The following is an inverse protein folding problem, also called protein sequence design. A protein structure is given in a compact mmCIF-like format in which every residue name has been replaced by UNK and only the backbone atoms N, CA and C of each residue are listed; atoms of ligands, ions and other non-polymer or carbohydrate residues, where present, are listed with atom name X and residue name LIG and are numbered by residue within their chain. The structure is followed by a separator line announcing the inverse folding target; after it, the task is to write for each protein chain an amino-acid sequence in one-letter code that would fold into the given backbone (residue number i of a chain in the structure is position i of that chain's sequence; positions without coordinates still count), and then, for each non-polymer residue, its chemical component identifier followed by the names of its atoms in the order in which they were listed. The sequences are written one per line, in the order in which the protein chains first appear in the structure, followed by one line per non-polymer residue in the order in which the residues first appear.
data_IF_335646697104
#
_entry.id   IF_335646697104
#
_cell.length_a   1.000
_cell.length_b   1.000
_cell.length_c   1.000
_cell.angle_alpha   90.00
_cell.angle_beta   90.00
_cell.angle_gamma   90.00
#
_symmetry.space_group_name_H-M   'P 1'
#
loop_
_entity.id
_entity.type
_entity.pdbx_description
1 polymer ?
#
# COMPACT_ATOMS: atom_id res chain seq x y z
N UNK A 1 -14.74 2.78 13.13
CA UNK A 1 -13.54 2.76 12.91
C UNK A 1 -12.57 1.61 12.74
N UNK A 2 -12.46 0.89 11.93
CA UNK A 2 -11.80 0.03 11.79
C UNK A 2 -10.67 0.71 11.10
N UNK A 3 -9.64 1.29 11.83
CA UNK A 3 -8.32 1.70 11.52
C UNK A 3 -7.52 0.53 11.23
N UNK A 4 -7.44 0.19 9.73
CA UNK A 4 -6.96 -0.79 9.60
C UNK A 4 -5.41 -0.59 10.21
N UNK A 5 -5.13 -1.99 11.02
CA UNK A 5 -4.08 -1.88 11.94
C UNK A 5 -2.20 -2.09 11.19
N UNK A 6 -2.59 -2.57 10.21
CA UNK A 6 -1.72 -2.31 8.92
C UNK A 6 -1.28 -0.83 8.63
N UNK A 7 -1.96 -0.01 8.23
CA UNK A 7 -2.21 1.03 7.60
C UNK A 7 -1.51 1.93 8.71
N UNK A 8 -1.73 1.83 9.77
CA UNK A 8 -1.32 2.55 10.74
C UNK A 8 0.14 2.48 11.10
N UNK A 9 0.40 1.42 11.17
CA UNK A 9 1.97 0.80 11.06
C UNK A 9 2.89 1.10 10.26
N UNK A 10 2.07 0.90 9.06
CA UNK A 10 2.74 1.14 8.03
C UNK A 10 3.24 3.35 7.84
N UNK A 11 1.95 3.94 8.16
CA UNK A 11 2.53 5.32 8.54
C UNK A 11 3.56 5.69 9.87
N UNK A 12 3.25 4.89 10.93
CA UNK A 12 4.17 5.18 11.89
C UNK A 12 5.31 4.93 11.41
N UNK A 13 5.81 4.38 10.65
CA UNK A 13 7.59 3.80 9.86
C UNK A 13 7.79 4.75 8.76
N UNK A 14 6.88 5.92 8.33
CA UNK A 14 7.27 6.33 7.53
C UNK A 14 7.20 6.00 6.01
N UNK A 15 6.06 4.89 5.84
CA UNK A 15 6.30 3.99 4.88
C UNK A 15 4.86 4.82 3.92
N UNK A 16 4.46 6.52 3.72
CA UNK A 16 3.72 6.49 3.10
C UNK A 16 2.84 6.24 2.59
N UNK A 17 3.73 6.49 1.28
CA UNK A 17 3.59 5.98 -0.29
C UNK A 17 3.09 4.16 -0.10
N UNK A 18 3.59 3.57 0.46
CA UNK A 18 2.95 1.91 0.60
C UNK A 18 1.68 1.99 1.71
N UNK A 19 1.25 2.98 2.57
CA UNK A 19 0.23 2.78 3.52
C UNK A 19 -0.92 3.38 2.81
N UNK A 20 -0.42 4.12 1.37
CA UNK A 20 -1.68 4.76 0.41
C UNK A 20 -1.72 3.90 -0.72
N UNK A 21 -0.77 2.58 -1.26
CA UNK A 21 -0.77 2.05 -2.00
C UNK A 21 -1.96 1.33 -1.06
N UNK A 22 -1.86 0.57 -0.11
CA UNK A 22 -2.11 -0.53 0.61
C UNK A 22 -3.84 -0.42 0.92
N UNK A 23 -4.09 0.76 0.89
CA UNK A 23 -5.12 1.13 0.97
C UNK A 23 -6.14 1.19 -0.25
N UNK A 24 -5.66 1.67 -1.27
CA UNK A 24 -6.55 1.56 -2.80
C UNK A 24 -6.40 -0.02 -3.25
N UNK A 25 -4.97 -0.70 -2.66
CA UNK A 25 -5.21 -2.00 -2.66
C UNK A 25 -6.32 -2.62 -2.07
N UNK A 26 -6.50 -2.57 -0.84
CA UNK A 26 -7.44 -2.97 0.15
C UNK A 26 -9.10 -2.51 -0.80
N UNK A 27 -9.24 -1.36 -0.69
CA UNK A 27 -10.43 -0.56 -1.31
C UNK A 27 -10.96 -1.61 -2.66
N UNK A 28 -9.88 -1.59 -3.80
CA UNK A 28 -9.89 -2.28 -4.99
C UNK A 28 -10.24 -3.85 -4.90
N UNK A 29 -11.27 -4.28 -5.10
CA UNK A 29 -11.57 -5.97 -5.19
C UNK A 29 -10.18 -6.78 -6.23
N UNK A 30 -10.10 -6.03 -7.38
CA UNK A 30 -8.69 -6.28 -7.89
C UNK A 30 -7.80 -7.01 -7.78
N UNK A 31 -7.00 -6.11 -6.33
CA UNK A 31 -6.24 -6.40 -5.85
C UNK A 31 -6.47 -8.41 -4.95
N UNK A 32 -7.40 -8.66 -5.57
CA UNK A 32 -7.23 -9.92 -4.96
C UNK A 32 -6.61 -11.12 -6.57
N UNK A 33 -7.03 -10.83 -7.52
CA UNK A 33 -6.79 -11.10 -8.73
C UNK A 33 -5.39 -11.53 -9.09
N UNK A 34 -4.51 -10.25 -8.26
CA UNK A 34 -3.20 -10.57 -8.31
C UNK A 34 -2.23 -11.19 -7.21
N UNK A 35 -1.52 -11.39 -8.11
CA UNK A 35 0.11 -12.49 -7.33
C UNK A 35 0.73 -11.50 -6.09
N UNK A 36 1.18 -12.54 -5.07
CA UNK A 36 1.67 -11.63 -3.98
C UNK A 36 2.99 -10.52 -4.52
N UNK A 37 3.36 -11.45 -5.79
CA UNK A 37 4.92 -10.22 -6.50
C UNK A 37 4.30 -9.24 -6.42
N UNK A 38 3.48 -9.11 -8.15
CA UNK A 38 2.67 -8.24 -8.25
C UNK A 38 1.71 -7.02 -7.53
N UNK A 39 1.16 -7.43 -6.30
CA UNK A 39 1.08 -6.93 -5.72
C UNK A 39 2.18 -5.74 -4.14
N UNK A 40 3.21 -6.73 -4.28
CA UNK A 40 4.21 -5.94 -3.80
C UNK A 40 5.13 -5.40 -4.48
N UNK A 41 5.04 -5.52 -6.16
CA UNK A 41 6.02 -4.42 -6.90
C UNK A 41 4.76 -3.29 -6.88
N UNK A 42 3.63 -2.95 -6.78
CA UNK A 42 2.82 -1.86 -6.98
C UNK A 42 3.16 -1.03 -5.21
N UNK A 43 3.04 -1.90 -4.58
CA UNK A 43 3.32 -1.25 -3.42
C UNK A 43 4.65 -0.61 -3.45
N UNK A 44 5.66 -0.93 -3.67
CA UNK A 44 7.59 -0.80 -3.92
C UNK A 44 7.21 0.65 -5.05
N UNK A 45 6.62 0.73 -6.24
CA UNK A 45 6.60 1.56 -7.08
C UNK A 45 6.10 3.04 -6.68
N UNK A 46 4.76 2.85 -6.08
CA UNK A 46 4.02 3.90 -5.25
C UNK A 46 4.68 4.68 -4.49
N UNK A 47 5.57 3.95 -3.28
CA UNK A 47 6.40 4.51 -2.76
C UNK A 47 7.65 5.16 -3.29
N UNK A 48 7.95 4.23 -4.29
CA UNK A 48 9.78 5.04 -4.81
C UNK A 48 8.52 6.47 -5.87
N UNK A 49 7.65 6.41 -5.69
CA UNK A 49 7.10 7.33 -7.18
C UNK A 49 6.55 8.89 -5.74
N UNK A 50 5.89 8.23 -4.94
CA UNK A 50 6.01 8.95 -3.81
C UNK A 50 7.35 9.64 -3.37
N UNK A 51 8.18 9.29 -2.96
CA UNK A 51 9.57 9.68 -2.51
C UNK A 51 10.61 10.07 -3.73
N UNK A 52 9.92 10.11 -5.17
CA UNK A 52 10.69 10.74 -5.96
C UNK A 52 9.84 12.05 -6.32
N UNK A 53 9.06 12.38 -6.06
CA UNK A 53 8.34 13.60 -5.84
C UNK A 53 8.89 14.83 -4.85
#
# INVERSE_FOLDING_TARGET
MLTNPTLAQMQALGLTGMATAYQDLTEQDTAKELSLDEWLGLLLDRETAMRAD
#
